data_IF_814872448326
#
_entry.id   IF_814872448326
#
_cell.length_a   1.000
_cell.length_b   1.000
_cell.length_c   1.000
_cell.angle_alpha   90.00
_cell.angle_beta   90.00
_cell.angle_gamma   90.00
#
_symmetry.space_group_name_H-M   'P 1'
#
loop_
_entity.id
_entity.type
_entity.pdbx_description
1 polymer ?
#
# COMPACT_ATOMS: atom_id res chain seq x y z
N UNK A 1 35.13 62.66 5.10
CA UNK A 1 35.83 62.15 3.72
C UNK A 1 36.43 60.50 3.51
N UNK A 2 36.69 59.72 2.19
CA UNK A 2 36.79 58.75 1.69
C UNK A 2 36.92 57.53 2.69
N UNK A 3 35.91 56.32 3.06
CA UNK A 3 35.89 55.22 2.19
C UNK A 3 37.15 54.56 1.81
N UNK A 4 37.35 53.88 2.36
CA UNK A 4 38.49 52.27 1.98
C UNK A 4 38.07 50.88 2.37
N UNK A 5 36.70 50.61 1.73
CA UNK A 5 36.97 49.41 1.07
C UNK A 5 36.53 48.03 2.22
N UNK A 6 35.67 47.65 2.19
CA UNK A 6 34.79 46.73 2.58
C UNK A 6 34.88 45.38 1.05
N UNK A 7 35.85 44.74 1.39
CA UNK A 7 35.80 43.46 0.44
C UNK A 7 37.14 42.76 0.85
N UNK A 8 37.02 41.68 1.34
CA UNK A 8 36.63 40.25 0.46
C UNK A 8 36.49 38.99 1.53
N UNK A 9 35.38 39.16 2.19
CA UNK A 9 35.18 38.00 1.76
C UNK A 9 35.58 36.36 1.27
N UNK A 10 36.65 35.99 2.26
CA UNK A 10 36.75 33.92 1.80
C UNK A 10 37.05 33.33 3.26
N UNK A 11 36.28 32.48 3.33
CA UNK A 11 36.62 31.33 3.96
C UNK A 11 36.88 31.20 5.20
N UNK A 12 36.03 31.18 6.10
CA UNK A 12 35.85 29.44 6.90
C UNK A 12 34.69 29.41 7.34
N UNK A 13 33.33 29.87 6.72
CA UNK A 13 32.31 29.07 6.79
C UNK A 13 32.32 28.06 7.00
N UNK A 14 32.84 27.08 8.39
CA UNK A 14 32.66 25.93 8.33
C UNK A 14 31.07 25.14 8.52
N UNK A 15 31.14 25.00 6.80
CA UNK A 15 29.84 24.04 6.51
C UNK A 15 30.48 23.11 7.29
N UNK A 16 30.34 22.58 8.41
CA UNK A 16 29.60 21.22 8.80
C UNK A 16 28.64 20.98 7.79
N UNK A 17 29.14 20.46 6.54
CA UNK A 17 28.73 19.21 5.31
C UNK A 17 28.39 18.23 6.51
N UNK A 18 28.22 17.73 7.48
CA UNK A 18 27.51 16.54 7.43
C UNK A 18 27.03 15.98 6.27
N UNK A 19 28.01 15.42 5.64
CA UNK A 19 27.74 14.30 4.50
C UNK A 19 26.28 13.65 5.00
N UNK A 20 25.38 13.58 4.29
CA UNK A 20 24.73 13.18 4.52
C UNK A 20 24.47 11.61 4.55
N UNK A 21 24.46 11.46 5.55
CA UNK A 21 24.66 9.74 5.74
C UNK A 21 23.58 9.49 4.87
N UNK A 22 24.10 8.43 4.03
CA UNK A 22 23.18 7.85 2.88
C UNK A 22 22.59 7.04 3.62
N UNK A 23 21.02 7.46 3.80
CA UNK A 23 20.06 6.87 4.57
C UNK A 23 20.10 5.50 4.23
N UNK A 24 20.40 4.54 5.16
CA UNK A 24 20.05 3.15 5.27
C UNK A 24 19.24 2.58 3.60
N UNK A 25 20.32 1.77 3.38
CA UNK A 25 19.66 1.32 1.76
C UNK A 25 18.66 0.39 2.57
N UNK A 26 17.21 1.09 1.94
CA UNK A 26 16.10 0.55 1.80
C UNK A 26 16.23 -0.22 0.76
N UNK A 27 15.60 -1.46 1.68
CA UNK A 27 15.88 -2.97 0.38
C UNK A 27 14.56 -2.80 -0.46
N UNK A 28 14.45 -1.89 -0.98
CA UNK A 28 13.10 -1.61 -1.92
C UNK A 28 12.80 -2.95 -2.77
N UNK A 29 12.07 -3.72 -3.05
CA UNK A 29 12.19 -5.09 -3.72
C UNK A 29 11.01 -4.94 -4.38
N UNK A 30 10.22 -3.62 -4.24
CA UNK A 30 8.59 -3.73 -5.20
C UNK A 30 9.29 -2.57 -5.92
N UNK A 31 9.87 -3.41 -7.34
CA UNK A 31 10.38 -2.61 -8.92
C UNK A 31 8.89 -1.68 -9.41
N UNK A 32 8.71 -0.96 -10.16
CA UNK A 32 8.11 -0.13 -11.34
C UNK A 32 7.79 -0.68 -12.24
N UNK A 33 6.37 -0.69 -12.30
CA UNK A 33 5.66 -1.75 -13.47
C UNK A 33 5.42 -0.42 -14.31
N UNK A 34 5.64 -0.74 -15.90
CA UNK A 34 4.64 0.04 -16.80
C UNK A 34 3.38 -0.26 -16.99
N UNK A 35 2.25 0.08 -17.67
CA UNK A 35 0.95 0.06 -17.43
C UNK A 35 0.83 -0.87 -19.07
N UNK A 36 0.81 -2.41 -19.29
CA UNK A 36 1.06 -2.93 -20.36
C UNK A 36 -0.82 -3.41 -20.81
N UNK A 37 -1.62 -3.44 -19.97
CA UNK A 37 -3.01 -3.58 -20.22
C UNK A 37 -4.26 -2.20 -20.60
N UNK A 38 -4.91 -3.04 -21.93
CA UNK A 38 -5.64 -1.83 -22.34
C UNK A 38 -6.79 -2.22 -21.67
N UNK A 39 -7.14 -3.46 -21.30
CA UNK A 39 -8.67 -4.01 -20.13
C UNK A 39 -9.21 -3.12 -19.61
N UNK A 40 -10.33 -2.91 -19.68
CA UNK A 40 -10.98 -1.41 -18.86
C UNK A 40 -12.59 -1.66 -18.50
N UNK A 41 -12.44 -2.70 -18.40
CA UNK A 41 -13.79 -3.35 -17.60
C UNK A 41 -13.68 -3.82 -16.30
N UNK A 42 -13.73 -3.07 -15.83
CA UNK A 42 -13.26 -3.19 -14.17
C UNK A 42 -14.06 -1.88 -13.35
N UNK A 43 -14.13 -1.54 -12.22
CA UNK A 43 -14.32 -0.48 -11.28
C UNK A 43 -13.57 0.17 -10.63
N UNK A 44 -13.22 1.54 -10.33
CA UNK A 44 -12.47 2.10 -9.74
C UNK A 44 -13.35 2.73 -8.65
N UNK A 45 -13.41 2.30 -7.16
CA UNK A 45 -14.04 2.86 -6.39
C UNK A 45 -13.47 3.76 -5.77
N UNK A 46 -14.47 4.70 -4.77
CA UNK A 46 -13.95 6.04 -4.19
C UNK A 46 -13.44 5.43 -3.14
N UNK A 47 -11.99 6.33 -2.55
CA UNK A 47 -10.89 5.49 -1.37
C UNK A 47 -11.75 5.75 -0.22
N UNK A 48 -12.94 6.60 0.38
CA UNK A 48 -13.05 6.96 1.12
C UNK A 48 -12.45 7.48 2.07
N UNK A 49 -12.27 7.73 3.84
CA UNK A 49 -12.03 8.90 4.45
C UNK A 49 -10.06 8.29 4.91
N UNK A 50 -10.02 9.04 4.41
CA UNK A 50 -7.97 8.38 4.42
C UNK A 50 -7.14 9.40 5.67
N UNK A 51 -8.18 9.13 7.10
CA UNK A 51 -8.32 10.14 8.12
C UNK A 51 -6.64 9.18 9.31
N UNK A 52 -6.84 7.66 9.07
CA UNK A 52 -6.05 7.08 9.41
C UNK A 52 -4.82 6.80 8.27
N UNK A 53 -5.11 7.00 7.25
CA UNK A 53 -4.11 6.91 6.19
C UNK A 53 -3.99 6.59 5.41
N UNK A 54 -3.87 6.63 3.85
CA UNK A 54 -3.68 6.40 2.18
C UNK A 54 -2.97 5.10 1.50
N UNK A 55 -3.55 4.22 0.55
CA UNK A 55 -2.92 4.10 -0.32
C UNK A 55 -3.08 4.40 -1.60
N UNK A 56 -2.08 4.36 -2.63
CA UNK A 56 -1.86 4.87 -4.22
C UNK A 56 -1.61 4.21 -4.68
N UNK A 57 -1.81 3.34 -5.93
CA UNK A 57 -1.17 2.49 -6.79
C UNK A 57 -1.74 2.19 -8.41
N UNK A 58 -1.48 1.67 -9.17
CA UNK A 58 -2.73 1.16 -10.45
C UNK A 58 -3.06 0.25 -10.53
N UNK A 59 -4.30 -0.05 -10.66
CA UNK A 59 -5.13 -1.57 -10.70
C UNK A 59 -5.25 -1.42 -12.27
N UNK A 60 -4.27 -2.80 -12.83
CA UNK A 60 -4.51 -2.75 -14.22
C UNK A 60 -4.06 -1.69 -14.87
N UNK A 61 -4.75 -0.72 -15.34
CA UNK A 61 -4.28 0.34 -16.06
C UNK A 61 -5.30 2.28 -15.65
N UNK A 62 -5.74 1.82 -14.53
CA UNK A 62 -6.22 2.63 -14.19
C UNK A 62 -5.66 3.05 -12.65
N UNK A 63 -5.48 4.86 -12.40
CA UNK A 63 -5.07 5.20 -10.97
C UNK A 63 -6.03 4.58 -9.78
N UNK A 64 -5.61 3.67 -8.98
CA UNK A 64 -6.13 3.21 -7.30
C UNK A 64 -5.81 4.01 -6.21
N UNK A 65 -6.85 4.25 -5.22
CA UNK A 65 -6.65 4.76 -4.07
C UNK A 65 -7.50 4.17 -3.08
N UNK A 66 -7.07 4.32 -2.06
CA UNK A 66 -7.36 3.39 -1.23
C UNK A 66 -7.60 4.29 0.27
N UNK A 67 -8.19 4.19 1.01
CA UNK A 67 -8.11 4.16 2.98
C UNK A 67 -6.86 3.39 3.44
N UNK A 68 -5.98 3.51 4.32
CA UNK A 68 -5.34 2.50 4.84
C UNK A 68 -4.71 2.57 6.17
N UNK A 69 -5.04 1.78 6.90
CA UNK A 69 -4.86 1.64 8.32
C UNK A 69 -3.78 0.36 8.47
N UNK A 70 -3.31 -0.05 9.84
CA UNK A 70 -2.44 -1.03 10.12
C UNK A 70 -2.98 -1.17 11.56
N UNK A 71 -2.82 -2.74 11.76
CA UNK A 71 -3.34 -3.39 13.46
C UNK A 71 -1.99 -4.07 13.83
N UNK A 72 -1.64 -4.17 14.87
CA UNK A 72 -1.00 -5.37 15.74
C UNK A 72 -1.79 -6.06 16.33
N UNK A 73 -1.85 -7.67 15.89
CA UNK A 73 -2.15 -8.62 16.43
C UNK A 73 -1.52 -9.70 16.78
N UNK A 74 -0.75 -10.06 17.75
CA UNK A 74 -0.12 -11.22 18.44
C UNK A 74 1.28 -11.45 17.61
N UNK A 75 2.05 -10.24 17.34
CA UNK A 75 3.90 -10.61 16.96
C UNK A 75 2.66 -9.93 15.11
N UNK A 76 2.04 -9.82 14.91
CA UNK A 76 0.91 -9.84 13.23
C UNK A 76 0.54 -8.60 13.12
N UNK A 77 1.54 -8.03 11.89
CA UNK A 77 1.03 -6.33 11.29
C UNK A 77 0.23 -7.04 10.15
N UNK A 78 -0.80 -6.08 10.90
CA UNK A 78 -1.82 -6.57 9.39
C UNK A 78 -2.20 -5.02 8.93
N UNK A 79 -2.18 -4.93 7.53
CA UNK A 79 -2.17 -3.66 6.87
C UNK A 79 -3.99 -4.28 6.11
N UNK A 80 -4.65 -2.70 6.18
CA UNK A 80 -6.11 -3.12 5.40
C UNK A 80 -6.07 -1.99 4.63
N UNK A 81 -6.50 -1.72 3.10
CA UNK A 81 -6.66 -1.10 2.44
C UNK A 81 -8.49 -1.02 1.88
N UNK A 82 -9.02 0.05 2.15
CA UNK A 82 -10.39 -0.42 1.79
C UNK A 82 -10.75 0.86 0.99
N UNK A 83 -12.08 0.49 -0.35
CA UNK A 83 -12.05 1.52 -0.97
C UNK A 83 -14.12 1.60 -0.97
N UNK A 84 -14.52 2.53 -1.33
CA UNK A 84 -15.63 2.34 -1.25
C UNK A 84 -16.66 2.76 -3.12
N UNK A 85 -18.40 2.24 -2.59
CA UNK A 85 -19.24 2.25 -3.57
C UNK A 85 -19.43 3.71 -3.86
N UNK A 86 -19.58 4.92 -2.89
CA UNK A 86 -19.97 6.06 -3.62
C UNK A 86 -18.92 7.29 -2.58
N UNK A 87 -18.98 8.07 -2.78
CA UNK A 87 -18.33 9.25 -1.91
C UNK A 87 -19.55 10.06 -1.08
N UNK A 88 -20.47 9.84 -1.44
CA UNK A 88 -21.54 10.42 -0.49
C UNK A 88 -21.92 10.24 1.09
N UNK A 89 -21.81 11.07 1.85
CA UNK A 89 -21.13 10.81 3.13
C UNK A 89 -22.42 10.18 3.71
N UNK A 90 -24.04 10.54 3.43
CA UNK A 90 -25.51 10.37 3.59
C UNK A 90 -25.87 9.05 3.27
N UNK A 91 -25.07 8.47 2.28
CA UNK A 91 -25.33 6.99 2.32
C UNK A 91 -24.42 6.41 2.66
N UNK A 92 -24.20 5.68 4.05
CA UNK A 92 -23.43 4.86 4.77
C UNK A 92 -22.39 4.16 3.32
N UNK A 93 -21.28 4.73 2.95
CA UNK A 93 -20.95 3.69 1.84
C UNK A 93 -20.35 2.31 2.15
N UNK A 94 -20.92 1.36 1.46
CA UNK A 94 -20.08 -0.22 1.91
C UNK A 94 -18.86 -0.11 1.81
N UNK A 95 -17.78 -0.66 2.07
CA UNK A 95 -16.93 -1.29 1.98
C UNK A 95 -17.02 -2.12 1.08
N UNK A 96 -15.92 -1.67 -0.35
CA UNK A 96 -16.10 -2.53 -1.53
C UNK A 96 -14.83 -2.99 -2.01
N UNK A 97 -14.05 -2.36 -1.76
CA UNK A 97 -12.88 -3.67 -1.79
C UNK A 97 -12.12 -3.55 -0.68
N UNK A 98 -11.90 -4.87 -0.22
CA UNK A 98 -10.81 -5.09 1.20
C UNK A 98 -9.68 -5.33 0.56
N UNK A 99 -8.50 -5.24 1.33
CA UNK A 99 -7.38 -5.78 0.69
C UNK A 99 -6.87 -5.61 2.56
N UNK A 100 -6.72 -7.28 2.87
CA UNK A 100 -6.14 -7.30 4.24
C UNK A 100 -4.27 -7.93 4.03
N UNK A 101 -3.27 -7.27 4.50
CA UNK A 101 -2.30 -7.83 4.43
C UNK A 101 -1.35 -8.03 5.36
N UNK A 102 -1.23 -9.21 5.81
CA UNK A 102 -0.67 -10.12 7.02
C UNK A 102 0.28 -10.22 6.97
N UNK A 103 1.44 -9.45 8.13
CA UNK A 103 3.04 -9.74 7.92
C UNK A 103 3.68 -10.04 9.71
N UNK A 104 4.57 -10.93 9.63
CA UNK A 104 4.83 -10.68 10.90
C UNK A 104 5.68 -9.83 11.33
N UNK A 105 5.65 -8.95 12.36
CA UNK A 105 6.04 -7.47 12.84
C UNK A 105 7.65 -7.73 13.14
N UNK A 106 8.45 -6.59 12.59
CA UNK A 106 9.03 -6.72 11.64
C UNK A 106 10.57 -7.16 11.38
N UNK A 107 11.52 -7.78 10.47
CA UNK A 107 12.41 -7.04 10.13
C UNK A 107 11.80 -5.85 9.15
N UNK A 108 12.26 -4.65 9.06
CA UNK A 108 11.99 -3.61 7.97
C UNK A 108 12.61 -4.10 6.67
N UNK A 109 12.43 -4.09 5.43
CA UNK A 109 12.34 -4.89 4.23
C UNK A 109 11.55 -5.43 3.83
N UNK A 110 11.76 -5.67 3.11
CA UNK A 110 11.03 -7.32 2.18
C UNK A 110 10.68 -8.60 2.37
N UNK A 111 9.31 -8.92 2.16
CA UNK A 111 7.85 -9.81 2.28
C UNK A 111 7.40 -10.27 1.19
N UNK A 112 7.83 -11.54 0.89
CA UNK A 112 7.00 -11.83 -0.49
C UNK A 112 5.61 -12.77 -0.32
N UNK A 113 4.68 -12.05 -1.03
CA UNK A 113 3.14 -12.24 -0.42
C UNK A 113 2.80 -13.78 -0.64
N UNK A 114 2.05 -14.08 0.07
CA UNK A 114 1.30 -15.44 -1.11
C UNK A 114 -0.39 -15.91 -0.14
N UNK A 115 -0.75 -16.92 -0.32
CA UNK A 115 -1.69 -17.55 0.57
C UNK A 115 -1.51 -18.27 1.27
N UNK A 116 -0.34 -18.74 2.31
CA UNK A 116 0.04 -19.85 3.04
C UNK A 116 -0.24 -19.46 4.38
N UNK A 117 -1.63 -20.15 5.14
CA UNK A 117 -2.13 -20.16 6.31
C UNK A 117 -1.27 -20.96 7.18
N UNK A 118 -0.52 -21.75 6.77
CA UNK A 118 0.26 -22.57 7.61
C UNK A 118 1.60 -22.25 8.50
N UNK A 119 1.74 -20.97 7.83
CA UNK A 119 3.39 -20.16 8.36
C UNK A 119 3.26 -18.76 8.48
N UNK A 120 1.58 -18.45 8.56
CA UNK A 120 1.07 -16.84 8.83
C UNK A 120 2.56 -16.02 8.72
N UNK A 121 3.32 -16.24 7.78
CA UNK A 121 4.34 -15.35 7.45
C UNK A 121 4.08 -14.20 6.66
N UNK A 122 3.46 -14.55 5.67
CA UNK A 122 2.48 -13.41 4.52
C UNK A 122 1.54 -13.89 4.09
N UNK A 123 0.33 -13.19 4.52
CA UNK A 123 -1.18 -13.62 3.46
C UNK A 123 -1.91 -11.97 3.38
N UNK A 124 -2.06 -12.48 1.68
CA UNK A 124 -3.36 -11.19 1.37
C UNK A 124 -4.54 -12.07 1.25
N UNK A 125 -5.75 -11.16 1.41
CA UNK A 125 -7.12 -11.11 1.05
C UNK A 125 -7.33 -10.10 0.41
N UNK A 126 -7.91 -10.49 -1.18
CA UNK A 126 -8.74 -9.36 -1.29
C UNK A 126 -10.12 -10.16 -1.80
N UNK A 127 -11.33 -8.75 -1.24
CA UNK A 127 -12.59 -9.52 -1.66
C UNK A 127 -13.35 -7.98 -1.92
N UNK A 128 -14.26 -8.54 -2.93
CA UNK A 128 -15.27 -7.67 -3.61
C UNK A 128 -16.91 -7.61 -2.43
N UNK A 129 -16.99 -6.37 -1.98
CA UNK A 129 -18.26 -6.23 -0.81
C UNK A 129 -19.44 -5.64 -1.51
N UNK A 130 -20.95 -5.98 -0.91
CA UNK A 130 -22.10 -5.51 -1.11
C UNK A 130 -23.02 -5.76 -0.24
N UNK A 131 -22.75 -4.67 0.95
CA UNK A 131 -23.93 -4.52 2.33
C UNK A 131 -22.60 -5.44 3.12
N UNK A 132 -23.47 -6.55 3.72
CA UNK A 132 -22.85 -7.76 4.85
C UNK A 132 -22.11 -8.82 3.66
N UNK A 133 -22.52 -8.60 2.88
CA UNK A 133 -22.00 -9.98 1.72
C UNK A 133 -20.87 -10.04 1.12
N UNK A 134 -20.09 -10.50 1.37
CA UNK A 134 -18.52 -11.06 0.45
C UNK A 134 -19.45 -11.11 -1.09
N UNK A 135 -18.67 -10.57 -2.01
CA UNK A 135 -20.03 -11.07 -3.51
C UNK A 135 -18.57 -11.60 -3.95
N UNK A 136 -16.76 -11.36 -4.03
CA UNK A 136 -15.71 -11.96 -4.63
C UNK A 136 -14.73 -12.10 -3.88
N UNK A 137 -14.64 -13.32 -4.04
CA UNK A 137 -13.40 -13.50 -2.78
C UNK A 137 -12.14 -14.18 -4.22
N UNK A 138 -11.03 -13.19 -4.18
CA UNK A 138 -10.18 -13.65 -4.59
C UNK A 138 -8.86 -14.07 -3.79
N UNK A 139 -7.82 -15.15 -4.50
CA UNK A 139 -6.80 -15.25 -4.10
C UNK A 139 -5.48 -15.01 -4.25
N UNK A 140 -4.19 -15.05 -3.80
CA UNK A 140 -2.97 -14.30 -4.43
C UNK A 140 -2.65 -15.33 -5.60
N UNK A 141 -2.22 -14.80 -6.76
CA UNK A 141 -1.49 -15.56 -7.99
C UNK A 141 -0.10 -15.70 -7.53
N UNK A 142 0.56 -16.82 -7.27
CA UNK A 142 1.41 -17.28 -6.91
C UNK A 142 2.75 -17.56 -7.82
N UNK A 143 2.07 -17.46 -8.71
CA UNK A 143 3.29 -17.37 -10.01
C UNK A 143 4.00 -15.72 -10.16
N UNK A 144 2.98 -15.27 -9.89
CA UNK A 144 3.57 -13.77 -10.44
C UNK A 144 4.35 -13.02 -9.19
N UNK A 145 4.77 -11.88 -9.46
CA UNK A 145 5.97 -10.90 -7.96
C UNK A 145 5.24 -10.39 -7.58
N UNK A 146 5.09 -10.91 -5.84
CA UNK A 146 3.84 -9.98 -5.28
C UNK A 146 4.78 -10.15 -3.51
N UNK A 147 4.71 -8.87 -3.35
CA UNK A 147 5.84 -8.13 -2.68
C UNK A 147 5.10 -6.95 -1.79
N UNK A 148 5.33 -6.86 -0.66
CA UNK A 148 5.44 -5.89 0.41
C UNK A 148 7.13 -5.53 0.94
N UNK A 149 7.46 -3.58 0.14
CA UNK A 149 8.48 -3.60 1.52
C UNK A 149 7.78 -2.95 2.18
N UNK A 150 8.28 -2.65 3.58
CA UNK A 150 7.79 -1.54 4.65
C UNK A 150 9.55 -0.84 5.10
N UNK A 151 9.57 0.64 4.64
CA UNK A 151 10.24 1.12 4.48
C UNK A 151 10.64 2.00 6.02
N UNK A 152 9.27 1.99 6.94
CA UNK A 152 9.17 2.75 7.89
C UNK A 152 8.25 1.91 9.13
N UNK A 153 8.44 1.72 10.00
CA UNK A 153 7.42 1.19 10.63
C UNK A 153 7.91 2.04 12.35
N UNK A 154 7.06 2.82 12.60
CA UNK A 154 7.84 3.16 13.97
C UNK A 154 6.48 3.20 15.20
N UNK A 155 6.47 2.46 15.65
CA UNK A 155 5.91 1.94 16.90
C UNK A 155 5.34 3.75 18.16
N UNK A 156 6.35 4.38 18.07
CA UNK A 156 6.64 5.84 18.94
C UNK A 156 5.44 6.67 18.32
N UNK A 157 5.45 7.01 16.95
CA UNK A 157 4.59 7.86 16.18
C UNK A 157 3.13 7.09 15.82
N UNK A 158 3.42 6.15 15.89
CA UNK A 158 2.13 4.97 15.42
C UNK A 158 1.95 4.85 13.86
N UNK A 159 2.86 5.13 13.32
CA UNK A 159 3.03 4.75 11.70
C UNK A 159 3.91 3.62 11.11
N UNK A 160 3.33 3.41 9.80
CA UNK A 160 3.84 2.29 9.43
C UNK A 160 3.92 2.80 7.61
N UNK A 161 4.64 2.96 6.86
CA UNK A 161 4.67 3.17 5.50
C UNK A 161 5.96 1.92 4.64
N UNK A 162 5.23 2.03 3.33
CA UNK A 162 5.76 0.90 2.43
C UNK A 162 5.04 0.75 0.98
N UNK A 163 5.74 -0.31 0.28
CA UNK A 163 5.49 -0.54 -1.24
C UNK A 163 4.94 -1.56 -0.94
N UNK A 164 3.95 -2.01 -2.08
CA UNK A 164 3.62 -2.84 -2.62
C UNK A 164 3.46 -3.47 -3.58
N UNK A 165 2.90 -4.58 -4.44
CA UNK A 165 2.43 -5.19 -6.05
C UNK A 165 2.21 -6.21 -5.61
N UNK A 166 1.29 -6.89 -6.25
CA UNK A 166 0.13 -8.01 -6.21
C UNK A 166 -0.29 -8.20 -7.03
N UNK A 167 -0.41 -9.66 -7.55
CA UNK A 167 -1.69 -10.09 -8.72
C UNK A 167 -2.83 -11.01 -7.97
N UNK A 168 -3.59 -11.07 -8.16
CA UNK A 168 -5.05 -11.80 -7.63
C UNK A 168 -5.93 -12.53 -8.44
N UNK A 169 -6.28 -13.31 -7.95
CA UNK A 169 -7.19 -14.39 -9.13
C UNK A 169 -8.59 -14.74 -8.23
N UNK A 170 -10.14 -14.65 -9.08
CA UNK A 170 -11.38 -14.96 -8.28
C UNK A 170 -10.76 -16.56 -8.19
N UNK A 171 -11.41 -16.66 -6.56
CA UNK A 171 -11.35 -17.79 -5.59
C UNK A 171 -12.59 -18.54 -6.70
N UNK A 172 -12.88 -19.73 -6.83
CA UNK A 172 -13.75 -20.69 -7.20
C UNK A 172 -14.87 -21.00 -5.80
N UNK A 173 -14.08 -20.64 -4.78
CA UNK A 173 -14.94 -20.99 -3.40
C UNK A 173 -16.32 -20.49 -3.47
N UNK A 174 -16.62 -19.00 -3.89
CA UNK A 174 -17.95 -18.37 -3.43
C UNK A 174 -18.63 -17.93 -5.05
N UNK A 175 -19.81 -18.39 -5.32
CA UNK A 175 -20.64 -18.12 -6.31
C UNK A 175 -20.28 -16.76 -6.96
N UNK A 176 -19.13 -16.19 -7.62
CA UNK A 176 -18.75 -14.39 -8.16
C UNK A 176 -19.60 -14.00 -8.79
N UNK A 177 -20.26 -12.73 -8.39
CA UNK A 177 -20.82 -12.21 -9.75
C UNK A 177 -19.89 -12.17 -10.61
N UNK A 178 -20.54 -12.08 -11.50
CA UNK A 178 -20.06 -11.83 -13.10
C UNK A 178 -19.16 -10.42 -13.90
N UNK A 179 -19.83 -9.66 -12.93
CA UNK A 179 -19.83 -8.12 -13.28
C UNK A 179 -19.32 -7.35 -12.95
N UNK A 180 -18.66 -8.04 -11.40
CA UNK A 180 -18.10 -6.79 -10.77
C UNK A 180 -16.60 -6.67 -10.53
N UNK A 181 -15.61 -7.69 -11.49
CA UNK A 181 -14.20 -7.44 -11.50
C UNK A 181 -13.74 -8.33 -12.35
N UNK A 182 -12.78 -8.40 -13.01
CA UNK A 182 -11.96 -9.32 -13.99
C UNK A 182 -11.78 -10.67 -13.23
N UNK A 183 -11.01 -11.65 -13.78
CA UNK A 183 -10.81 -12.93 -12.89
C UNK A 183 -9.29 -12.91 -12.26
N UNK A 184 -8.65 -11.94 -12.68
CA UNK A 184 -7.23 -11.86 -12.32
C UNK A 184 -7.13 -10.08 -12.65
N UNK A 185 -6.87 -10.33 -11.48
CA UNK A 185 -6.37 -8.16 -10.77
C UNK A 185 -5.05 -8.36 -11.10
N UNK A 186 -4.05 -6.94 -11.25
CA UNK A 186 -2.47 -6.79 -10.83
C UNK A 186 -3.01 -5.04 -10.13
N UNK A 187 -2.59 -5.30 -9.38
CA UNK A 187 -2.40 -3.66 -8.47
C UNK A 187 -0.47 -3.51 -8.22
N UNK A 188 -0.15 -2.75 -9.02
CA UNK A 188 1.37 -2.30 -9.16
C UNK A 188 1.52 -0.56 -8.42
N UNK A 189 3.28 -0.72 -8.27
CA UNK A 189 3.53 0.91 -7.96
C UNK A 189 2.66 1.25 -7.38
N UNK A 190 2.21 0.53 -5.99
CA UNK A 190 1.37 0.35 -4.73
C UNK A 190 2.36 1.30 -4.03
N UNK A 191 2.26 2.05 -3.15
CA UNK A 191 2.52 3.14 -2.01
C UNK A 191 1.39 3.57 -0.72
N UNK A 192 1.66 3.09 0.80
CA UNK A 192 1.30 3.29 1.48
C UNK A 192 1.80 4.04 2.56
N UNK A 193 0.98 4.48 3.37
CA UNK A 193 1.07 5.61 4.69
C UNK A 193 -0.15 5.34 5.21
N UNK A 194 0.16 4.88 6.64
CA UNK A 194 -0.73 4.85 7.73
C UNK A 194 -0.39 4.77 9.25
N UNK A 195 -1.85 4.84 9.88
CA UNK A 195 -1.73 4.74 10.94
C UNK A 195 -1.40 3.14 11.62
N UNK A 196 -0.78 2.96 12.96
CA UNK A 196 -1.19 1.76 13.97
C UNK A 196 -2.09 1.84 14.99
N UNK A 197 -3.56 1.26 14.39
CA UNK A 197 -4.46 1.62 15.12
C UNK A 197 -4.83 0.23 16.25
N UNK A 198 -5.40 0.82 17.36
CA UNK A 198 -5.65 -0.50 18.86
C UNK A 198 -6.96 -0.80 18.37
#
# INVERSE_FOLDING_TARGET
MKKIFILVWTLILFFSCKKEEKSDITNDCVVEEQITSDYDKFYINYPGPQKKGYAKAIKINKEWKASASAKILNSILAIKFETFNTEEEDNKGYETEIVDINVLIPKIGCTILGNNKTELISEIYFSAVRGDATQNAYIVDTNKHNKLSIDTFDLINNRVAGKFMFSIKKSRIRQSDPWYNPDELRIFNGEFHCNIID
#
